data_IF_127419072760
#
_entry.id   IF_127419072760
#
_cell.length_a   1.000
_cell.length_b   1.000
_cell.length_c   1.000
_cell.angle_alpha   90.00
_cell.angle_beta   90.00
_cell.angle_gamma   90.00
#
_symmetry.space_group_name_H-M   'P 1'
#
loop_
_entity.id
_entity.type
_entity.pdbx_description
1 polymer ?
#
# COMPACT_ATOMS: atom_id res chain seq x y z
N UNK A 1 -25.53 -8.85 16.16
CA UNK A 1 -24.74 -8.16 14.97
C UNK A 1 -23.62 -6.93 15.22
N UNK A 2 -24.67 -5.58 15.30
CA UNK A 2 -23.79 -4.51 15.63
C UNK A 2 -23.11 -4.35 16.49
N UNK A 3 -23.47 -4.91 18.07
CA UNK A 3 -23.11 -5.24 19.37
C UNK A 3 -21.73 -5.62 19.29
N UNK A 4 -21.66 -6.63 18.28
CA UNK A 4 -20.44 -7.77 17.81
C UNK A 4 -19.10 -6.85 17.50
N UNK A 5 -19.70 -6.14 16.21
CA UNK A 5 -19.07 -5.28 15.48
C UNK A 5 -18.22 -4.30 16.03
N UNK A 6 -19.01 -3.65 17.08
CA UNK A 6 -18.83 -2.01 18.02
C UNK A 6 -17.64 -2.74 18.76
N UNK A 7 -18.13 -3.81 19.54
CA UNK A 7 -16.93 -4.49 20.63
C UNK A 7 -15.59 -4.82 19.40
N UNK A 8 -15.30 -5.32 19.00
CA UNK A 8 -14.59 -5.67 17.85
C UNK A 8 -13.57 -4.43 17.94
N UNK A 9 -14.19 -3.36 16.92
CA UNK A 9 -13.66 -1.70 16.76
C UNK A 9 -13.03 -1.45 17.69
N UNK A 10 -13.86 -1.44 19.37
CA UNK A 10 -13.06 -0.82 20.39
C UNK A 10 -12.25 -1.68 20.87
N UNK A 11 -12.23 -3.09 20.63
CA UNK A 11 -10.50 -3.86 21.04
C UNK A 11 -9.88 -3.34 20.66
N UNK A 12 -9.89 -2.73 18.97
CA UNK A 12 -8.71 -2.35 17.89
C UNK A 12 -8.12 -0.77 18.44
N UNK A 13 -9.02 -0.02 19.39
CA UNK A 13 -8.52 1.16 19.25
C UNK A 13 -8.19 1.24 21.07
N UNK A 14 -7.75 -0.40 21.60
CA UNK A 14 -7.40 -0.21 22.74
C UNK A 14 -7.59 -0.67 24.12
N UNK A 15 -9.31 -0.93 24.11
CA UNK A 15 -9.87 -1.30 24.99
C UNK A 15 -9.49 -2.93 25.25
N UNK A 16 -9.99 -4.23 26.44
CA UNK A 16 -9.72 -5.00 26.47
C UNK A 16 -11.08 -5.61 25.99
N UNK A 17 -11.13 -6.58 25.90
CA UNK A 17 -12.73 -7.63 25.64
C UNK A 17 -13.85 -7.45 26.26
N UNK A 18 -13.82 -7.25 27.82
CA UNK A 18 -14.54 -6.99 28.78
C UNK A 18 -14.77 -5.33 28.94
N UNK A 19 -14.18 -4.32 28.78
CA UNK A 19 -13.85 -3.04 29.09
C UNK A 19 -14.93 -2.89 27.98
N UNK A 20 -14.59 -3.35 26.80
CA UNK A 20 -15.30 -3.00 25.63
C UNK A 20 -17.20 -3.91 25.62
N UNK A 21 -17.31 -4.91 26.05
CA UNK A 21 -18.65 -5.57 26.59
C UNK A 21 -19.29 -4.62 27.73
N UNK A 22 -18.45 -4.39 28.64
CA UNK A 22 -18.63 -2.84 29.83
C UNK A 22 -19.55 -1.58 29.59
N UNK A 23 -18.54 -1.39 28.53
CA UNK A 23 -18.78 0.03 28.07
C UNK A 23 -19.78 0.37 26.87
N UNK A 24 -19.84 -1.27 26.25
CA UNK A 24 -21.53 -0.78 25.57
C UNK A 24 -22.51 -1.46 26.00
N UNK A 25 -22.37 -2.07 27.33
CA UNK A 25 -23.94 -2.48 28.42
C UNK A 25 -23.96 -1.18 28.48
N UNK A 26 -23.20 -0.55 29.38
CA UNK A 26 -23.30 0.76 29.97
C UNK A 26 -24.11 1.66 28.97
N UNK A 27 -23.35 2.42 27.65
CA UNK A 27 -24.36 3.47 26.58
C UNK A 27 -25.31 2.43 26.34
N UNK A 28 -25.95 1.14 26.40
CA UNK A 28 -27.24 0.15 25.64
C UNK A 28 -28.29 1.09 26.70
N UNK A 29 -28.09 0.84 28.08
CA UNK A 29 -28.59 1.12 29.20
C UNK A 29 -29.04 2.86 29.60
N UNK A 30 -28.87 3.80 28.97
CA UNK A 30 -28.68 5.18 28.88
C UNK A 30 -29.38 5.47 29.96
N UNK A 31 -28.69 5.02 31.10
CA UNK A 31 -29.32 5.85 32.78
C UNK A 31 -28.10 4.92 33.72
N UNK A 32 -27.66 5.30 34.91
CA UNK A 32 -26.89 5.07 35.32
C UNK A 32 -27.53 3.83 36.10
N UNK A 33 -26.30 2.46 36.15
CA UNK A 33 -26.40 1.43 36.27
C UNK A 33 -25.41 0.41 37.35
N UNK A 34 -25.64 0.44 37.98
CA UNK A 34 -25.01 -0.36 39.14
C UNK A 34 -24.32 -1.61 38.68
N UNK A 35 -22.86 -1.82 38.98
CA UNK A 35 -21.53 -2.77 38.28
C UNK A 35 -22.24 -4.56 38.25
N UNK A 36 -23.71 -4.92 39.31
CA UNK A 36 -24.09 -6.16 39.11
C UNK A 36 -25.00 -6.32 37.79
N UNK A 37 -25.89 -5.09 37.43
CA UNK A 37 -26.65 -4.95 36.29
C UNK A 37 -25.67 -5.03 34.56
N UNK A 38 -24.53 -4.52 35.42
CA UNK A 38 -23.66 -4.16 33.75
C UNK A 38 -23.20 -6.05 33.84
N UNK A 39 -22.66 -6.81 34.89
CA UNK A 39 -22.22 -7.94 34.41
C UNK A 39 -23.48 -8.85 34.13
N UNK A 40 -24.55 -8.32 34.26
CA UNK A 40 -25.53 -9.04 33.92
C UNK A 40 -25.85 -9.09 31.80
N UNK A 41 -25.97 -7.45 32.16
CA UNK A 41 -25.84 -7.00 30.66
C UNK A 41 -25.04 -7.20 29.77
N UNK A 42 -23.32 -7.08 30.34
CA UNK A 42 -22.62 -7.24 29.43
C UNK A 42 -21.89 -9.09 29.10
N UNK A 43 -22.31 -9.75 30.04
CA UNK A 43 -21.84 -10.96 29.93
C UNK A 43 -20.24 -10.67 30.55
N UNK A 44 -19.66 -9.70 31.09
CA UNK A 44 -18.47 -9.96 32.00
C UNK A 44 -19.10 -10.42 33.40
N UNK A 45 -17.83 -11.71 33.69
CA UNK A 45 -18.08 -12.23 35.37
C UNK A 45 -18.17 -11.09 35.99
N UNK A 46 -19.29 -11.49 37.36
CA UNK A 46 -19.22 -10.72 38.35
C UNK A 46 -17.47 -10.84 39.30
N UNK A 47 -16.77 -11.48 39.45
CA UNK A 47 -15.78 -11.39 40.19
C UNK A 47 -14.86 -10.33 39.12
N UNK A 48 -14.74 -9.97 37.67
CA UNK A 48 -14.22 -8.98 37.23
C UNK A 48 -14.91 -7.74 36.71
N UNK A 49 -15.97 -7.53 37.10
CA UNK A 49 -16.95 -6.60 36.34
C UNK A 49 -16.34 -5.39 37.26
N UNK A 50 -16.46 -5.20 38.66
CA UNK A 50 -15.69 -4.19 39.23
C UNK A 50 -14.72 -3.33 38.98
N UNK A 51 -13.70 -4.80 38.44
CA UNK A 51 -12.13 -4.18 38.71
C UNK A 51 -12.31 -3.40 37.10
N UNK A 52 -13.00 -4.46 35.64
CA UNK A 52 -13.37 -4.03 34.78
C UNK A 52 -13.68 -2.30 34.35
N UNK A 53 -14.93 -2.10 35.14
CA UNK A 53 -15.80 -0.60 35.32
C UNK A 53 -14.75 0.47 36.43
N UNK A 54 -13.46 -0.24 37.13
CA UNK A 54 -12.88 0.82 37.60
C UNK A 54 -11.75 0.83 36.57
N UNK A 55 -11.32 0.20 35.66
CA UNK A 55 -10.34 0.68 34.45
C UNK A 55 -11.20 1.20 33.64
N UNK A 56 -12.62 1.57 33.20
CA UNK A 56 -13.05 2.30 32.46
C UNK A 56 -12.80 3.88 33.14
N UNK A 57 -13.24 3.42 34.33
CA UNK A 57 -13.58 5.10 34.86
C UNK A 57 -12.11 5.62 35.30
N UNK A 58 -11.19 4.75 35.19
CA UNK A 58 -9.68 5.20 35.81
C UNK A 58 -9.08 5.90 33.95
N UNK A 59 -9.56 5.22 33.05
CA UNK A 59 -9.07 5.90 31.72
C UNK A 59 -10.34 6.54 31.60
N UNK A 60 -10.75 7.42 31.82
CA UNK A 60 -12.37 7.95 31.91
C UNK A 60 -13.41 7.57 30.93
N UNK A 61 -13.46 6.42 30.74
CA UNK A 61 -14.40 6.15 29.66
C UNK A 61 -16.07 5.63 30.43
N UNK A 62 -16.13 5.95 31.89
CA UNK A 62 -17.10 5.81 32.46
C UNK A 62 -16.85 6.55 33.86
N UNK A 63 -18.00 6.91 34.20
CA UNK A 63 -17.79 7.81 35.71
C UNK A 63 -18.77 7.34 36.53
N UNK A 64 -18.33 7.36 37.76
CA UNK A 64 -18.90 6.63 39.02
C UNK A 64 -20.08 7.88 39.37
N UNK A 65 -21.20 7.11 39.84
CA UNK A 65 -22.34 8.17 40.22
C UNK A 65 -22.75 7.47 41.25
N UNK A 66 -23.40 8.55 42.36
CA UNK A 66 -24.38 8.07 43.36
C UNK A 66 -25.97 7.36 42.90
N UNK A 67 -25.95 6.41 42.86
CA UNK A 67 -27.65 6.40 42.57
C UNK A 67 -28.40 5.94 44.00
N UNK A 68 -29.57 5.48 43.77
CA UNK A 68 -30.33 5.46 45.08
C UNK A 68 -30.22 4.31 45.41
N UNK A 69 -30.11 3.01 44.85
CA UNK A 69 -29.62 1.44 45.31
C UNK A 69 -28.08 1.39 45.38
N UNK A 70 -27.10 2.60 45.66
CA UNK A 70 -25.73 2.46 45.91
C UNK A 70 -24.49 3.06 44.72
N UNK A 71 -23.79 3.13 44.60
CA UNK A 71 -22.96 3.29 43.09
C UNK A 71 -23.29 2.52 41.85
N UNK A 72 -23.41 3.85 41.35
CA UNK A 72 -23.95 3.59 39.63
C UNK A 72 -23.01 3.59 38.96
N UNK A 73 -22.81 3.36 37.85
CA UNK A 73 -21.86 4.22 36.57
C UNK A 73 -23.31 4.21 35.22
N UNK A 74 -22.33 5.33 35.06
CA UNK A 74 -22.23 6.50 33.05
C UNK A 74 -21.44 6.26 32.28
N UNK A 75 -21.50 5.71 31.35
CA UNK A 75 -20.85 6.28 30.33
C UNK A 75 -20.00 7.30 29.91
N UNK A 76 -18.97 7.63 29.13
CA UNK A 76 -18.74 8.89 28.39
C UNK A 76 -19.72 8.63 27.48
N UNK A 77 -20.02 10.00 26.52
CA UNK A 77 -20.86 9.74 25.32
C UNK A 77 -20.21 9.33 24.19
N UNK A 78 -20.17 8.19 23.83
CA UNK A 78 -19.41 6.93 22.53
C UNK A 78 -19.02 8.63 21.92
N UNK A 79 -19.16 9.74 21.13
CA UNK A 79 -18.94 10.47 20.40
C UNK A 79 -17.44 11.67 21.45
N UNK A 80 -17.60 11.81 22.10
CA UNK A 80 -16.84 12.19 23.30
C UNK A 80 -15.39 11.50 24.06
N UNK A 81 -16.08 10.16 24.26
CA UNK A 81 -14.80 9.05 24.08
C UNK A 81 -14.00 8.72 22.87
N UNK A 82 -14.77 8.44 21.07
CA UNK A 82 -14.15 8.29 20.56
C UNK A 82 -13.42 9.73 19.86
N UNK A 83 -13.76 11.00 20.16
CA UNK A 83 -12.98 12.14 20.11
C UNK A 83 -11.43 12.45 20.92
N UNK A 84 -11.44 11.68 21.99
CA UNK A 84 -10.73 11.40 23.04
C UNK A 84 -9.66 10.86 22.50
N UNK A 85 -10.40 9.49 21.77
CA UNK A 85 -9.18 8.24 21.65
C UNK A 85 -8.57 8.24 20.08
N UNK A 86 -8.91 9.22 19.27
CA UNK A 86 -8.64 10.04 18.23
C UNK A 86 -7.01 10.80 18.46
N UNK A 87 -7.38 11.81 19.99
CA UNK A 87 -6.56 12.69 19.93
C UNK A 87 -5.30 12.07 21.03
N UNK A 88 -5.78 10.78 21.67
CA UNK A 88 -4.69 10.27 22.18
C UNK A 88 -3.56 9.10 21.44
N UNK A 89 -4.37 9.08 20.19
CA UNK A 89 -3.54 8.18 19.44
C UNK A 89 -2.89 9.04 18.32
N UNK A 90 -3.31 10.45 17.94
CA UNK A 90 -2.43 11.20 16.79
C UNK A 90 -1.67 11.91 17.68
N UNK A 91 -1.60 11.79 19.21
CA UNK A 91 -0.40 12.36 20.43
C UNK A 91 0.34 11.42 20.05
N UNK A 92 -0.04 10.35 20.09
CA UNK A 92 1.14 8.74 20.34
C UNK A 92 1.76 8.84 19.32
N UNK A 93 1.12 8.91 17.84
CA UNK A 93 1.43 8.38 16.27
C UNK A 93 2.91 10.28 16.73
N UNK A 94 2.64 11.39 17.12
CA UNK A 94 3.06 12.52 16.89
C UNK A 94 4.33 12.29 17.46
N UNK A 95 4.28 11.77 18.65
CA UNK A 95 5.32 11.16 19.82
C UNK A 95 6.42 10.15 18.89
N UNK A 96 5.66 8.47 18.45
CA UNK A 96 6.53 8.38 17.45
C UNK A 96 7.05 8.28 15.98
N UNK A 97 6.80 9.30 15.43
CA UNK A 97 7.39 9.78 14.78
C UNK A 97 8.41 10.76 14.63
N UNK A 98 8.40 11.29 15.82
CA UNK A 98 9.63 12.40 16.12
C UNK A 98 10.79 11.75 16.86
N UNK A 99 10.40 10.69 17.65
CA UNK A 99 11.55 10.32 18.25
C UNK A 99 11.99 8.69 17.77
N UNK A 100 11.14 7.90 16.55
CA UNK A 100 11.84 6.54 16.41
C UNK A 100 12.54 6.96 15.24
N UNK A 101 12.60 8.41 14.51
CA UNK A 101 14.10 8.38 13.48
C UNK A 101 15.20 8.87 14.65
N UNK A 102 15.23 9.56 15.52
CA UNK A 102 15.96 9.71 16.09
C UNK A 102 16.87 8.44 16.91
N UNK A 103 15.97 7.36 17.13
CA UNK A 103 17.08 6.08 17.91
C UNK A 103 17.34 5.04 16.04
N UNK A 104 17.11 5.63 15.17
CA UNK A 104 17.26 4.99 14.33
C UNK A 104 18.48 5.39 13.67
N UNK A 105 19.82 4.00 13.89
CA UNK A 105 21.57 4.26 13.49
C UNK A 105 20.73 4.52 11.82
N UNK A 106 21.83 4.81 11.44
CA UNK A 106 21.29 5.47 9.57
C UNK A 106 21.22 3.28 8.93
N UNK A 107 20.29 3.43 7.94
CA UNK A 107 19.99 1.67 7.98
C UNK A 107 21.50 1.11 7.28
N UNK A 108 21.94 0.59 7.50
CA UNK A 108 22.68 -0.38 7.01
C UNK A 108 22.49 -1.82 6.01
N UNK A 109 20.93 -1.72 6.35
CA UNK A 109 20.69 -2.55 5.17
C UNK A 109 19.52 -1.76 4.30
N UNK A 110 19.62 -1.52 3.15
CA UNK A 110 18.67 -0.70 2.71
C UNK A 110 17.42 -1.78 2.09
N UNK A 111 16.53 -0.97 2.85
CA UNK A 111 15.40 -2.55 2.33
C UNK A 111 14.72 -2.43 0.91
N UNK A 112 14.88 -4.02 0.33
CA UNK A 112 13.97 -4.11 -0.92
C UNK A 112 12.84 -5.07 -0.63
N UNK A 113 11.27 -4.74 -0.79
CA UNK A 113 10.63 -5.27 -0.17
C UNK A 113 9.47 -5.68 -1.00
N UNK A 114 9.68 -6.94 -1.50
CA UNK A 114 8.54 -7.43 -2.86
C UNK A 114 7.60 -7.60 -2.55
N UNK A 115 6.76 -6.71 -3.00
CA UNK A 115 5.22 -7.02 -3.07
C UNK A 115 4.32 -7.71 -3.91
N UNK A 116 3.74 -8.53 -3.93
CA UNK A 116 3.25 -9.40 -4.26
C UNK A 116 2.01 -9.48 -4.33
N UNK A 117 1.21 -8.57 -4.07
CA UNK A 117 -0.50 -8.50 -3.91
C UNK A 117 -0.87 -7.25 -3.89
N UNK A 118 -1.62 -6.85 -4.50
CA UNK A 118 -2.26 -5.22 -5.43
C UNK A 118 -2.33 -4.26 -3.97
N UNK A 119 -2.97 -5.09 -3.29
CA UNK A 119 -3.26 -4.48 -1.96
C UNK A 119 -2.46 -3.68 -1.14
N UNK A 120 -1.33 -4.80 -0.89
CA UNK A 120 0.40 -4.29 -0.38
C UNK A 120 0.49 -3.56 -1.26
N UNK A 121 0.53 -3.69 -2.50
CA UNK A 121 1.03 -2.46 -3.36
C UNK A 121 0.86 -0.88 -3.13
N UNK A 122 -0.70 -1.01 -3.23
CA UNK A 122 -1.27 0.13 -3.22
C UNK A 122 -1.16 0.76 -1.91
N UNK A 123 -1.29 -0.08 -0.88
CA UNK A 123 -0.97 0.90 0.75
C UNK A 123 0.06 1.63 1.25
N UNK A 124 1.55 0.52 0.45
CA UNK A 124 2.39 1.18 0.06
C UNK A 124 2.70 2.27 -0.85
N UNK A 125 2.07 2.21 -1.42
CA UNK A 125 2.16 3.62 -2.16
C UNK A 125 1.92 4.92 -2.28
N UNK A 126 0.49 4.59 -1.11
CA UNK A 126 -0.66 5.59 -0.18
C UNK A 126 0.96 6.02 0.94
N UNK A 127 1.39 5.00 1.49
CA UNK A 127 2.42 5.68 2.91
C UNK A 127 3.50 6.28 2.20
N UNK A 128 4.51 5.87 1.34
CA UNK A 128 4.76 6.57 0.24
C UNK A 128 4.41 8.14 0.24
N UNK A 129 3.27 8.00 -0.54
CA UNK A 129 2.82 9.19 -1.07
C UNK A 129 2.47 10.36 0.25
N UNK A 130 2.19 10.12 1.11
CA UNK A 130 2.11 10.14 2.45
C UNK A 130 3.01 11.14 3.47
N UNK A 131 3.85 10.31 3.09
CA UNK A 131 5.20 10.31 3.69
C UNK A 131 6.37 11.85 3.09
N UNK A 132 5.57 12.23 1.79
CA UNK A 132 6.34 12.91 1.27
C UNK A 132 6.40 14.56 1.64
N UNK A 133 7.11 15.19 1.05
CA UNK A 133 7.86 16.43 2.12
C UNK A 133 7.69 17.93 1.29
N UNK A 134 8.52 17.38 -0.04
CA UNK A 134 9.08 18.73 -0.98
C UNK A 134 8.65 17.83 -2.25
N UNK A 135 8.75 17.14 -2.89
CA UNK A 135 8.43 16.12 -3.93
C UNK A 135 7.83 15.30 -4.24
N UNK A 136 6.59 14.94 -4.97
CA UNK A 136 5.51 13.60 -5.20
C UNK A 136 5.99 13.56 -6.52
N UNK A 137 5.79 12.28 -7.03
CA UNK A 137 5.61 12.00 -8.49
C UNK A 137 5.24 10.75 -8.35
N UNK A 138 3.77 10.54 -9.04
CA UNK A 138 3.09 9.59 -9.17
C UNK A 138 3.11 9.34 -10.59
N UNK A 139 2.89 8.17 -10.93
CA UNK A 139 2.50 7.41 -12.70
C UNK A 139 1.66 6.29 -12.52
N UNK A 140 0.68 6.34 -13.23
CA UNK A 140 -0.20 5.06 -12.71
C UNK A 140 -1.38 5.01 -13.57
N UNK A 141 -1.92 3.92 -14.03
CA UNK A 141 -3.60 3.92 -14.53
C UNK A 141 -4.62 4.56 -13.60
N UNK A 142 -5.71 4.97 -14.08
CA UNK A 142 -6.81 5.85 -13.70
C UNK A 142 -7.56 5.39 -12.09
N UNK A 143 -7.55 3.72 -12.50
CA UNK A 143 -8.19 3.15 -11.34
C UNK A 143 -7.21 2.88 -10.31
N UNK A 144 -5.86 2.64 -9.89
CA UNK A 144 -5.37 3.16 -9.40
C UNK A 144 -4.47 4.52 -8.82
N UNK A 145 -4.31 5.08 -9.22
CA UNK A 145 -4.06 6.91 -9.31
C UNK A 145 -4.90 7.24 -8.51
N UNK A 146 -6.63 7.35 -8.89
CA UNK A 146 -8.06 7.49 -8.11
C UNK A 146 -7.77 6.90 -6.64
N UNK A 147 -6.91 5.72 -6.14
CA UNK A 147 -6.69 5.54 -5.15
C UNK A 147 -6.16 6.22 -3.88
N UNK A 148 -4.99 7.19 -4.79
CA UNK A 148 -3.82 7.78 -4.19
C UNK A 148 -4.45 9.23 -4.44
N UNK A 149 -5.44 9.62 -4.66
CA UNK A 149 -5.87 10.78 -4.65
C UNK A 149 -5.78 11.30 -3.41
N UNK A 150 -6.50 11.21 -2.63
CA UNK A 150 -7.18 11.75 -1.28
C UNK A 150 -5.77 11.97 -0.48
N UNK A 151 -4.76 11.04 -1.03
CA UNK A 151 -3.34 11.24 0.01
C UNK A 151 -2.41 12.49 -0.92
N UNK A 152 -2.45 11.96 -2.46
CA UNK A 152 -1.46 13.21 -2.93
C UNK A 152 -2.49 14.83 -3.11
N UNK A 153 -4.00 14.88 -2.22
CA UNK A 153 -4.61 15.85 -2.73
C UNK A 153 -3.68 16.61 -0.87
N UNK A 154 -4.24 15.85 -0.15
CA UNK A 154 -3.43 16.42 1.51
C UNK A 154 -2.19 16.45 1.30
N UNK A 155 -0.94 15.99 0.44
CA UNK A 155 0.03 16.48 0.03
C UNK A 155 -0.02 17.67 -0.78
N UNK A 156 -0.03 18.06 -1.12
CA UNK A 156 -0.38 19.85 -2.15
C UNK A 156 -0.83 20.73 -0.87
N UNK A 157 -2.09 20.17 -0.23
CA UNK A 157 -2.47 21.63 0.55
C UNK A 157 -1.24 21.85 1.98
N UNK A 158 0.08 20.49 1.56
CA UNK A 158 0.99 20.86 2.65
C UNK A 158 1.99 21.16 2.11
N UNK A 159 1.98 21.67 0.87
CA UNK A 159 2.99 22.92 0.30
C UNK A 159 4.05 21.36 -0.84
N UNK A 160 3.71 20.46 -0.89
CA UNK A 160 4.49 19.21 -1.88
C UNK A 160 4.28 19.59 -3.02
N UNK A 161 5.60 19.16 -4.13
CA UNK A 161 5.41 19.62 -5.26
C UNK A 161 5.31 18.57 -6.11
N UNK A 162 3.64 18.50 -6.49
CA UNK A 162 3.00 17.17 -7.15
C UNK A 162 3.38 16.64 -8.55
N UNK A 163 3.69 16.33 -9.18
CA UNK A 163 3.71 15.71 -10.24
C UNK A 163 3.09 14.21 -10.85
N UNK A 164 2.03 14.02 -11.67
CA UNK A 164 1.20 13.32 -11.98
C UNK A 164 1.41 12.65 -13.26
N UNK A 165 1.40 11.38 -13.79
CA UNK A 165 1.41 10.37 -14.82
C UNK A 165 0.37 9.77 -15.10
N UNK A 166 -0.42 10.16 -15.80
CA UNK A 166 -1.92 8.98 -15.78
C UNK A 166 -1.79 8.15 -17.67
N UNK A 167 -2.07 7.10 -17.66
CA UNK A 167 -2.09 6.19 -18.83
C UNK A 167 -3.76 6.17 -18.98
N UNK A 168 -3.99 7.01 -19.54
CA UNK A 168 -5.59 7.84 -19.99
C UNK A 168 -6.25 8.80 -19.75
N UNK A 169 -7.71 9.32 -19.97
CA UNK A 169 -7.98 10.23 -19.37
C UNK A 169 -8.18 10.28 -17.80
N UNK A 170 -8.01 11.46 -17.40
CA UNK A 170 -8.95 11.48 -15.72
C UNK A 170 -9.41 12.56 -15.85
N UNK A 171 -10.57 12.46 -14.99
CA UNK A 171 -11.77 13.65 -15.19
C UNK A 171 -11.48 14.53 -13.83
N UNK A 172 -10.44 13.87 -12.97
CA UNK A 172 -10.47 14.76 -11.68
C UNK A 172 -9.18 14.44 -11.53
N UNK A 173 -8.33 15.37 -12.20
CA UNK A 173 -6.36 15.40 -12.00
C UNK A 173 -5.99 16.15 -10.65
N UNK A 174 -4.61 15.94 -10.05
CA UNK A 174 -4.26 16.09 -9.18
C UNK A 174 -2.61 16.84 -9.46
N UNK A 175 -2.22 17.62 -8.91
CA UNK A 175 -0.54 18.22 -9.06
C UNK A 175 -0.45 18.95 -10.28
N UNK A 176 0.55 18.78 -11.26
CA UNK A 176 1.23 18.72 -12.28
C UNK A 176 0.65 17.75 -13.34
N UNK A 177 -0.42 17.35 -14.04
CA UNK A 177 -0.49 16.44 -14.49
C UNK A 177 -0.59 16.09 -15.66
N UNK A 178 -0.25 15.10 -16.36
CA UNK A 178 0.16 14.55 -17.28
C UNK A 178 -0.78 13.37 -17.79
N UNK A 179 -1.46 14.02 -19.24
CA UNK A 179 -2.18 12.12 -19.96
C UNK A 179 -1.28 11.76 -20.25
N UNK A 180 -0.62 10.68 -20.07
CA UNK A 180 0.19 10.13 -21.18
C UNK A 180 -0.97 9.05 -22.50
N UNK A 181 -0.47 10.05 -23.59
CA UNK A 181 -1.18 9.43 -24.57
C UNK A 181 -0.25 8.86 -25.81
N UNK A 182 1.22 8.53 -25.64
CA UNK A 182 1.93 8.54 -27.02
C UNK A 182 1.85 6.78 -26.87
N UNK A 183 1.59 6.40 -26.14
CA UNK A 183 1.70 5.14 -25.75
C UNK A 183 -0.39 4.17 -25.80
N UNK A 184 -0.49 4.10 -26.64
CA UNK A 184 -2.05 3.67 -26.31
C UNK A 184 -2.32 2.65 -25.36
N UNK A 185 -3.59 2.67 -24.34
CA UNK A 185 -3.54 2.17 -23.31
C UNK A 185 -3.31 0.34 -23.58
N UNK A 186 -3.81 -0.26 -25.05
CA UNK A 186 -3.71 -1.23 -25.58
C UNK A 186 -2.02 -1.38 -25.98
N UNK A 187 -1.61 -0.63 -26.22
CA UNK A 187 -0.28 -0.62 -26.57
C UNK A 187 0.68 -1.06 -25.46
N UNK A 188 0.62 -0.15 -24.07
CA UNK A 188 0.77 -0.25 -23.22
C UNK A 188 0.78 -1.93 -22.29
N UNK A 189 -0.36 -2.15 -22.40
CA UNK A 189 -1.35 -3.56 -21.77
C UNK A 189 -0.60 -4.34 -22.61
N UNK A 190 -0.60 -4.65 -23.92
CA UNK A 190 0.16 -5.07 -24.85
C UNK A 190 1.34 -5.30 -25.19
N UNK A 191 2.01 -4.18 -24.52
CA UNK A 191 3.88 -4.05 -25.26
C UNK A 191 4.63 -4.80 -23.38
N UNK A 192 3.94 -4.32 -22.61
CA UNK A 192 4.74 -4.46 -21.28
C UNK A 192 3.39 -5.57 -20.62
N UNK A 193 2.55 -5.99 -21.17
CA UNK A 193 1.74 -7.16 -20.35
C UNK A 193 0.90 -6.55 -19.28
N UNK A 194 1.40 -5.37 -18.64
CA UNK A 194 1.03 -4.77 -17.57
C UNK A 194 1.08 -3.34 -16.93
N UNK A 195 0.19 -2.87 -16.08
CA UNK A 195 -0.28 -1.90 -16.01
C UNK A 195 0.71 -1.25 -14.70
N UNK A 196 1.86 -0.30 -15.15
CA UNK A 196 3.01 -0.15 -14.00
C UNK A 196 1.84 0.93 -13.14
N UNK A 197 2.85 1.49 -11.64
CA UNK A 197 2.52 1.81 -10.76
C UNK A 197 3.57 2.69 -10.54
N UNK A 198 4.12 3.67 -10.46
CA UNK A 198 5.46 4.35 -9.89
C UNK A 198 4.66 5.45 -8.73
N UNK A 199 5.51 5.33 -7.74
CA UNK A 199 5.29 6.28 -6.87
C UNK A 199 6.72 6.85 -6.00
N UNK A 200 7.26 7.85 -6.00
CA UNK A 200 8.68 8.72 -6.46
C UNK A 200 8.54 10.12 -4.78
N UNK A 201 8.90 9.69 -3.46
CA UNK A 201 8.34 10.56 -2.62
C UNK A 201 9.82 11.04 -2.18
N UNK A 202 10.63 12.83 -2.54
CA UNK A 202 11.55 13.15 -1.60
C UNK A 202 13.21 12.81 -2.65
N UNK A 203 12.73 12.49 -3.72
CA UNK A 203 14.23 10.91 -3.80
C UNK A 203 14.66 10.31 -3.14
N UNK A 204 14.15 10.22 -1.64
CA UNK A 204 14.18 9.24 -0.74
C UNK A 204 13.93 7.58 -0.89
N UNK A 205 12.73 7.68 -1.13
CA UNK A 205 12.05 6.45 -1.52
C UNK A 205 11.05 6.08 -2.70
N UNK A 206 11.04 5.01 -3.34
CA UNK A 206 10.06 4.57 -4.50
C UNK A 206 9.02 2.56 -4.16
N UNK A 207 7.90 3.33 -4.58
CA UNK A 207 7.03 2.43 -5.02
C UNK A 207 7.30 2.23 -6.53
N UNK A 208 7.78 0.78 -6.79
CA UNK A 208 7.83 0.45 -8.50
C UNK A 208 6.87 -1.32 -8.43
N UNK A 209 5.68 -1.03 -9.46
CA UNK A 209 4.77 -2.28 -9.67
C UNK A 209 4.65 -2.36 -10.88
N UNK A 210 3.95 -3.88 -11.21
CA UNK A 210 3.27 -3.78 -12.32
C UNK A 210 2.02 -5.20 -11.83
N UNK A 211 0.51 -4.41 -12.05
CA UNK A 211 -0.29 -5.23 -11.74
C UNK A 211 -0.66 -5.71 -13.53
N UNK A 212 -1.35 -7.16 -13.28
CA UNK A 212 -1.69 -7.78 -14.40
C UNK A 212 -2.89 -8.25 -13.78
N UNK A 213 -4.06 -8.24 -14.71
CA UNK A 213 -5.58 -8.92 -13.87
C UNK A 213 -5.56 -10.47 -12.90
N UNK A 214 -4.03 -11.44 -13.31
CA UNK A 214 -3.74 -12.50 -12.42
C UNK A 214 -2.67 -12.04 -11.56
N UNK A 215 -1.77 -11.35 -11.50
CA UNK A 215 -0.47 -10.98 -11.42
C UNK A 215 -0.13 -9.91 -10.73
N UNK A 216 0.41 -9.94 -9.43
CA UNK A 216 1.35 -8.54 -9.64
C UNK A 216 2.47 -8.41 -8.96
N UNK A 217 3.43 -7.63 -9.09
CA UNK A 217 4.63 -7.68 -8.52
C UNK A 217 4.85 -6.11 -8.38
N UNK A 218 5.90 -6.21 -7.12
CA UNK A 218 6.34 -4.53 -7.04
C UNK A 218 6.78 -4.49 -5.97
N UNK A 219 8.04 -3.43 -5.88
CA UNK A 219 9.27 -3.03 -4.71
C UNK A 219 8.96 -2.12 -4.10
N UNK A 220 8.75 -2.25 -3.08
CA UNK A 220 8.83 -0.83 -2.06
C UNK A 220 10.41 -0.90 -1.91
N UNK A 221 11.18 0.52 -1.90
CA UNK A 221 12.72 0.55 -2.11
C UNK A 221 13.22 2.04 -1.66
N UNK A 222 14.35 2.09 -0.50
CA UNK A 222 14.73 3.36 0.10
C UNK A 222 16.60 3.17 -0.50
N UNK A 223 16.86 2.13 -1.99
CA UNK A 223 18.04 2.33 -2.62
C UNK A 223 18.12 3.55 -3.35
N UNK A 224 19.33 4.08 -3.08
CA UNK A 224 19.78 5.31 -3.86
C UNK A 224 19.62 5.08 -5.23
N UNK A 225 19.66 4.37 -5.75
CA UNK A 225 20.13 3.96 -7.74
C UNK A 225 18.80 3.66 -7.64
N UNK A 226 17.71 2.35 -7.35
CA UNK A 226 16.75 2.34 -7.50
C UNK A 226 15.73 3.61 -7.76
N UNK A 227 15.64 4.55 -6.81
CA UNK A 227 14.77 5.42 -6.41
C UNK A 227 15.06 6.23 -7.54
N UNK A 228 16.48 6.65 -7.79
CA UNK A 228 16.71 7.41 -8.70
C UNK A 228 16.47 7.27 -10.14
N UNK A 229 16.19 5.81 -10.28
CA UNK A 229 16.02 5.45 -11.89
C UNK A 229 14.25 5.08 -11.91
N UNK A 230 13.55 5.35 -10.71
CA UNK A 230 12.52 5.72 -11.08
C UNK A 230 11.58 6.93 -10.77
N UNK A 231 12.92 8.08 -9.82
CA UNK A 231 12.37 9.30 -10.36
C UNK A 231 12.91 9.67 -11.92
N UNK A 232 14.01 9.13 -12.17
CA UNK A 232 14.14 9.83 -13.73
C UNK A 232 13.10 8.81 -14.84
N UNK A 233 12.79 7.71 -14.47
CA UNK A 233 11.58 7.11 -15.42
C UNK A 233 10.23 8.34 -15.52
N UNK A 234 9.76 8.62 -14.50
CA UNK A 234 8.34 10.06 -14.70
C UNK A 234 8.95 10.99 -15.06
N UNK A 235 10.33 11.62 -14.68
CA UNK A 235 10.69 13.06 -14.98
C UNK A 235 10.85 12.73 -16.89
N UNK A 236 11.61 11.93 -17.23
CA UNK A 236 11.75 11.58 -18.99
C UNK A 236 10.42 11.07 -19.50
N UNK A 237 9.61 10.82 -18.96
CA UNK A 237 8.07 10.55 -19.34
C UNK A 237 7.46 11.91 -19.24
N UNK A 238 7.49 12.24 -18.52
CA UNK A 238 7.13 13.96 -18.36
C UNK A 238 7.67 15.21 -19.66
N UNK A 239 8.90 14.90 -19.62
CA UNK A 239 9.39 15.54 -20.23
C UNK A 239 9.76 15.29 -21.72
N UNK A 240 9.52 13.96 -22.45
CA UNK A 240 8.99 13.54 -23.70
C UNK A 240 7.30 14.23 -23.90
N UNK A 241 5.97 14.16 -23.02
CA UNK A 241 5.21 14.40 -23.34
C UNK A 241 5.42 16.40 -23.95
N UNK A 242 6.28 16.68 -23.26
CA UNK A 242 6.21 18.19 -23.24
C UNK A 242 6.90 18.38 -24.81
N UNK A 243 8.07 17.62 -24.77
CA UNK A 243 8.59 17.28 -26.37
C UNK A 243 7.41 17.38 -27.63
N UNK A 244 6.56 16.69 -27.24
CA UNK A 244 5.92 15.58 -28.08
C UNK A 244 4.53 17.15 -28.42
N UNK A 245 4.06 17.84 -26.98
CA UNK A 245 3.21 18.73 -27.10
C UNK A 245 3.61 20.36 -27.76
N UNK A 246 4.80 20.28 -27.79
CA UNK A 246 5.59 21.21 -29.03
C UNK A 246 5.70 21.25 -29.90
N UNK A 247 6.09 20.01 -30.58
CA UNK A 247 6.00 19.58 -31.90
C UNK A 247 4.71 18.71 -32.72
N UNK A 248 3.43 19.05 -31.82
CA UNK A 248 2.32 17.89 -32.72
C UNK A 248 1.97 18.61 -33.33
N UNK A 249 2.14 19.85 -33.81
CA UNK A 249 1.71 20.57 -35.32
C UNK A 249 2.81 20.23 -36.25
N UNK A 250 4.06 19.65 -36.15
CA UNK A 250 5.05 19.39 -37.16
C UNK A 250 5.17 17.71 -37.13
N UNK A 251 3.86 16.86 -36.83
CA UNK A 251 4.14 15.42 -37.58
C UNK A 251 4.71 14.81 -36.55
N UNK A 252 4.35 15.31 -34.37
CA UNK A 252 5.23 14.35 -34.08
C UNK A 252 4.14 13.05 -34.07
N UNK A 253 2.82 13.11 -34.33
CA UNK A 253 2.26 11.92 -34.19
C UNK A 253 2.94 10.59 -35.43
N UNK A 254 2.53 11.12 -36.40
CA UNK A 254 3.12 10.49 -37.90
C UNK A 254 5.09 9.93 -37.11
N UNK A 255 5.92 10.80 -37.36
CA UNK A 255 6.95 10.44 -36.60
C UNK A 255 7.12 9.40 -35.49
N UNK A 256 6.51 9.40 -34.58
CA UNK A 256 6.23 8.51 -33.32
C UNK A 256 5.74 7.13 -33.75
N UNK A 257 4.44 7.03 -34.58
CA UNK A 257 3.77 6.29 -34.66
C UNK A 257 4.99 5.30 -35.98
N UNK A 258 5.50 5.79 -37.13
CA UNK A 258 5.95 5.29 -38.07
C UNK A 258 7.06 4.93 -38.11
N UNK A 259 8.21 5.81 -37.54
CA UNK A 259 9.69 5.86 -37.22
C UNK A 259 9.79 3.98 -36.86
N UNK A 260 10.61 3.48 -37.53
CA UNK A 260 11.30 2.53 -37.70
C UNK A 260 12.31 1.98 -36.03
N UNK A 261 12.96 2.99 -35.74
CA UNK A 261 13.75 2.78 -34.49
C UNK A 261 12.65 3.15 -33.47
N UNK A 262 11.37 3.85 -33.39
CA UNK A 262 10.33 4.13 -32.47
C UNK A 262 9.68 3.06 -32.45
N UNK A 263 9.56 1.97 -33.60
CA UNK A 263 8.75 0.54 -33.73
C UNK A 263 9.66 -0.04 -32.65
N UNK A 264 10.76 0.07 -33.18
CA UNK A 264 11.71 -1.48 -32.41
C UNK A 264 11.42 -1.17 -30.90
N UNK A 265 11.29 0.03 -30.40
CA UNK A 265 11.68 0.51 -29.23
C UNK A 265 9.91 -0.20 -28.27
N UNK A 266 8.86 -0.29 -29.22
CA UNK A 266 7.54 -0.57 -28.85
C UNK A 266 7.31 -1.98 -29.20
N UNK A 267 8.42 -2.38 -29.65
CA UNK A 267 8.11 -4.39 -29.36
C UNK A 267 7.93 -4.88 -28.24
N UNK A 268 7.00 -5.57 -28.17
CA UNK A 268 6.63 -6.39 -26.70
C UNK A 268 8.18 -7.14 -25.96
N UNK A 269 8.58 -6.66 -24.93
CA UNK A 269 9.14 -7.11 -23.82
C UNK A 269 9.35 -8.32 -23.47
N UNK A 270 9.55 -9.10 -24.31
CA UNK A 270 9.10 -10.85 -24.01
C UNK A 270 9.58 -10.80 -22.82
N UNK A 271 8.77 -12.42 -22.08
CA UNK A 271 8.57 -12.36 -21.09
C UNK A 271 10.43 -12.34 -20.11
N UNK A 272 10.46 -11.62 -18.88
CA UNK A 272 11.75 -11.83 -18.00
C UNK A 272 12.20 -13.28 -18.54
N UNK A 273 13.27 -13.44 -18.43
CA UNK A 273 14.38 -14.34 -18.38
C UNK A 273 13.91 -15.59 -17.17
N UNK A 274 13.85 -15.29 -16.53
CA UNK A 274 13.46 -15.55 -15.33
C UNK A 274 12.15 -15.05 -14.31
N UNK A 275 11.54 -15.70 -14.44
CA UNK A 275 10.07 -15.53 -13.50
C UNK A 275 10.72 -16.67 -12.15
N UNK A 276 10.64 -16.33 -10.74
CA UNK A 276 11.41 -16.81 -9.75
C UNK A 276 10.60 -17.70 -9.48
N UNK A 277 10.17 -18.86 -9.99
CA UNK A 277 9.39 -20.39 -9.89
C UNK A 277 10.73 -21.54 -9.86
N UNK A 278 11.60 -21.62 -9.07
CA UNK A 278 12.65 -21.92 -8.70
C UNK A 278 12.76 -22.65 -7.54
N UNK A 279 11.89 -24.30 -7.38
CA UNK A 279 12.15 -24.89 -6.78
C UNK A 279 13.41 -25.52 -7.05
N UNK A 280 14.06 -25.91 -6.59
CA UNK A 280 15.64 -26.69 -7.33
C UNK A 280 15.59 -28.19 -7.93
N UNK A 281 15.30 -27.94 -9.21
CA UNK A 281 15.46 -29.73 -9.78
C UNK A 281 16.23 -30.46 -9.26
N UNK A 282 15.39 -31.26 -8.47
CA UNK A 282 15.87 -32.44 -8.16
C UNK A 282 16.63 -33.38 -9.68
N UNK A 283 18.08 -33.06 -9.82
CA UNK A 283 18.81 -34.19 -10.17
C UNK A 283 18.53 -35.78 -9.92
N UNK A 284 17.69 -36.44 -10.52
CA UNK A 284 17.05 -37.60 -9.89
C UNK A 284 18.22 -38.51 -11.81
N UNK A 285 18.75 -39.60 -11.05
CA UNK A 285 19.93 -40.18 -11.80
C UNK A 285 19.48 -40.40 -13.26
N UNK A 286 20.19 -40.16 -14.18
CA UNK A 286 20.43 -40.73 -15.60
C UNK A 286 20.59 -42.04 -15.57
N UNK A 287 19.49 -42.15 -16.49
CA UNK A 287 19.33 -43.80 -16.42
C UNK A 287 20.26 -43.90 -17.89
N UNK A 288 21.36 -44.13 -18.12
CA UNK A 288 21.51 -44.81 -19.42
C UNK A 288 21.40 -46.17 -20.05
N UNK A 289 19.89 -45.58 -21.22
CA UNK A 289 19.73 -46.48 -22.26
C UNK A 289 20.29 -45.83 -23.26
N UNK A 290 21.45 -45.96 -23.94
CA UNK A 290 21.70 -45.61 -26.05
C UNK A 290 21.51 -47.23 -25.98
N UNK A 291 20.52 -47.74 -27.21
CA UNK A 291 20.67 -48.55 -28.36
C UNK A 291 20.21 -47.91 -29.25
N UNK A 292 21.98 -48.12 -29.80
CA UNK A 292 21.44 -48.72 -31.19
C UNK A 292 21.14 -47.99 -32.65
N UNK A 293 21.01 -48.12 -34.00
CA UNK A 293 22.31 -48.31 -34.84
C UNK A 293 23.06 -47.48 -35.86
N UNK A 294 23.63 -47.81 -36.36
CA UNK A 294 24.21 -47.89 -37.83
C UNK A 294 25.33 -46.92 -38.48
N UNK A 295 25.93 -47.04 -38.78
CA UNK A 295 26.68 -46.14 -39.80
C UNK A 295 28.31 -46.96 -40.45
N UNK A 296 28.29 -48.03 -40.65
CA UNK A 296 29.41 -48.82 -41.32
C UNK A 296 29.89 -47.52 -42.11
N UNK A 297 31.60 -47.85 -42.50
CA UNK A 297 32.77 -47.87 -43.40
C UNK A 297 34.22 -47.83 -42.75
N UNK A 298 34.55 -48.57 -43.74
CA UNK A 298 36.15 -48.16 -44.02
C UNK A 298 37.21 -48.15 -43.70
N UNK A 299 37.71 -49.64 -43.71
CA UNK A 299 39.35 -50.15 -44.17
C UNK A 299 40.00 -49.07 -43.68
N UNK A 300 41.64 -49.24 -43.16
CA UNK A 300 42.74 -49.46 -43.75
C UNK A 300 44.20 -50.08 -42.97
N UNK A 301 43.99 -51.15 -42.88
CA UNK A 301 45.48 -51.92 -42.78
C UNK A 301 47.08 -50.92 -42.01
N UNK A 302 47.43 -51.65 -40.60
CA UNK A 302 48.28 -52.83 -40.62
C UNK A 302 49.81 -52.01 -41.28
N UNK A 303 50.74 -51.81 -39.93
CA UNK A 303 52.31 -51.68 -39.82
C UNK A 303 52.80 -51.40 -38.84
#
# INVERSE_FOLDING_TARGET
MAVRRVTEELQRLGLSGYEAKAYVALVSAGEAVNGYEVAKRSGVPRSTVYETLGKLVGRGAAFEVRAADGTGYVPLPPATLLERMRRDFDRTLGILQNEIPRLTAPPQVRLVHSLTERRMLLERAEDVAAAARSELYVLGWPEDVETLKPTVRRAEEHGVDVATVVFGVDDDPVGWHIEHRYSAPSTVEDNLGRRMLVVVADRDQAVIGGLTADRTWGLYTDDPAAVLLAHLYVRHDIAMHRVADRFAEHGFDEFWTDDPALRRLREPVGEPVRAADGAPRSVGPETDTVGDPDGDDGRSRAG
#
